data_IF_304909669760
#
_entry.id   IF_304909669760
#
_cell.length_a   1.000
_cell.length_b   1.000
_cell.length_c   1.000
_cell.angle_alpha   90.00
_cell.angle_beta   90.00
_cell.angle_gamma   90.00
#
_symmetry.space_group_name_H-M   'P 1'
#
loop_
_entity.id
_entity.type
_entity.pdbx_description
1 polymer ?
#
# COMPACT_ATOMS: atom_id res chain seq x y z
N UNK A 1 -3.42 -42.91 11.76
CA UNK A 1 -1.73 -42.42 11.10
C UNK A 1 -2.06 -40.99 10.76
N UNK A 2 -1.07 -40.29 12.09
CA UNK A 2 -1.12 -38.79 11.53
C UNK A 2 0.13 -38.30 10.85
N UNK A 3 -0.02 -37.41 10.06
CA UNK A 3 1.28 -36.55 9.47
C UNK A 3 1.15 -35.15 10.27
N UNK A 4 1.74 -35.35 10.83
CA UNK A 4 2.60 -33.95 11.56
C UNK A 4 3.62 -33.01 10.30
N UNK A 5 2.70 -32.43 9.89
CA UNK A 5 3.79 -31.28 9.03
C UNK A 5 3.85 -30.04 10.01
N UNK A 6 5.82 -30.42 9.87
CA UNK A 6 6.79 -29.32 10.63
C UNK A 6 7.09 -27.94 9.34
N UNK A 7 5.88 -26.97 9.91
CA UNK A 7 6.45 -25.67 9.31
C UNK A 7 7.96 -25.33 10.21
N UNK A 8 8.75 -25.35 9.05
CA UNK A 8 10.58 -24.69 9.80
C UNK A 8 9.94 -23.26 9.23
N UNK A 9 10.22 -22.60 10.67
CA UNK A 9 10.39 -21.04 10.77
C UNK A 9 11.84 -20.05 10.45
N UNK A 10 11.87 -20.13 9.29
CA UNK A 10 13.06 -19.42 8.77
C UNK A 10 13.43 -18.33 9.36
N UNK A 11 13.88 -18.25 10.65
CA UNK A 11 14.35 -16.45 11.10
C UNK A 11 15.12 -15.49 10.23
N UNK A 12 15.05 -14.89 9.73
CA UNK A 12 16.28 -14.39 9.36
C UNK A 12 16.37 -12.44 9.84
N UNK A 13 16.85 -12.63 10.73
CA UNK A 13 17.63 -11.21 11.85
C UNK A 13 17.53 -10.11 10.72
N UNK A 14 16.74 -9.03 11.20
CA UNK A 14 17.24 -7.42 10.55
C UNK A 14 18.36 -6.88 10.96
N UNK A 15 19.49 -6.97 10.04
CA UNK A 15 20.46 -5.68 10.58
C UNK A 15 20.23 -4.37 10.01
N UNK A 16 20.58 -3.51 10.88
CA UNK A 16 20.39 -2.34 11.18
C UNK A 16 21.05 -1.15 10.04
N UNK A 17 20.79 -0.23 9.36
CA UNK A 17 21.11 0.90 8.46
C UNK A 17 20.70 2.19 8.83
N UNK A 18 20.88 3.16 9.36
CA UNK A 18 20.55 4.34 9.39
C UNK A 18 21.47 5.05 8.44
N UNK A 19 20.84 6.06 8.52
CA UNK A 19 21.55 7.16 7.63
C UNK A 19 22.08 7.36 6.39
N UNK A 20 22.02 7.43 5.26
CA UNK A 20 22.74 8.42 4.67
C UNK A 20 21.93 9.78 3.95
N UNK A 21 21.91 10.68 3.81
CA UNK A 21 21.72 11.92 3.25
C UNK A 21 21.76 11.72 1.57
N UNK A 22 20.31 13.21 1.62
CA UNK A 22 19.81 13.44 0.16
C UNK A 22 21.32 14.29 -0.51
N UNK A 23 21.92 13.67 -1.88
CA UNK A 23 23.01 14.54 -2.89
C UNK A 23 22.31 14.08 -4.40
N UNK A 24 22.22 14.82 -4.97
CA UNK A 24 22.15 15.19 -6.46
C UNK A 24 22.88 14.14 -7.01
N UNK A 25 22.42 12.95 -7.89
CA UNK A 25 22.83 12.75 -8.86
C UNK A 25 21.57 12.04 -10.24
N UNK A 26 22.05 12.03 -11.30
CA UNK A 26 21.26 11.83 -12.34
C UNK A 26 21.97 10.55 -12.56
N UNK A 27 20.34 9.73 -13.02
CA UNK A 27 20.85 8.49 -14.22
C UNK A 27 21.84 7.15 -13.86
N UNK A 28 21.37 6.37 -13.03
CA UNK A 28 21.76 5.38 -13.19
C UNK A 28 20.54 4.04 -12.90
N UNK A 29 19.81 3.15 -14.04
CA UNK A 29 19.58 2.00 -14.65
C UNK A 29 21.54 1.20 -14.64
N UNK A 30 21.59 0.74 -13.02
CA UNK A 30 22.54 -0.40 -13.59
C UNK A 30 21.85 -1.57 -13.14
N UNK A 31 22.13 -3.02 -14.18
CA UNK A 31 22.19 -4.36 -14.37
C UNK A 31 22.87 -4.60 -13.07
N UNK A 32 21.82 -5.06 -12.20
CA UNK A 32 22.46 -6.28 -11.18
C UNK A 32 21.90 -7.59 -12.23
N UNK A 33 23.14 -8.48 -12.15
CA UNK A 33 23.07 -9.96 -12.70
C UNK A 33 22.53 -10.73 -11.51
N UNK A 34 21.56 -10.70 -11.51
CA UNK A 34 21.07 -12.16 -10.82
C UNK A 34 21.64 -13.27 -11.48
N UNK A 35 22.79 -13.70 -10.78
CA UNK A 35 23.10 -15.05 -10.78
C UNK A 35 22.37 -16.34 -10.30
N UNK A 36 21.38 -16.70 -11.42
CA UNK A 36 20.81 -17.97 -11.00
C UNK A 36 21.53 -18.94 -10.68
N UNK A 37 21.28 -19.40 -9.73
CA UNK A 37 21.71 -20.76 -9.42
C UNK A 37 20.58 -21.41 -9.51
N UNK A 38 20.74 -22.54 -10.78
CA UNK A 38 19.90 -23.40 -11.49
C UNK A 38 19.34 -24.36 -10.11
N UNK A 39 18.04 -24.44 -10.06
CA UNK A 39 16.99 -25.73 -10.36
C UNK A 39 15.73 -25.10 -9.63
N UNK A 40 14.70 -25.72 -10.97
CA UNK A 40 13.02 -25.45 -10.52
C UNK A 40 12.14 -23.85 -10.47
N UNK A 41 12.06 -23.53 -11.53
CA UNK A 41 11.27 -22.66 -12.08
C UNK A 41 10.05 -23.71 -12.11
N UNK A 42 8.91 -23.17 -11.05
CA UNK A 42 7.44 -23.67 -11.08
C UNK A 42 6.55 -22.59 -11.60
N UNK A 43 6.86 -22.11 -13.04
CA UNK A 43 6.18 -21.10 -13.38
C UNK A 43 4.36 -21.19 -12.97
N UNK A 44 3.85 -20.16 -12.57
CA UNK A 44 2.40 -20.43 -12.02
C UNK A 44 1.79 -19.66 -13.29
N UNK A 45 1.04 -19.73 -13.90
CA UNK A 45 0.70 -19.49 -15.50
C UNK A 45 -0.36 -18.18 -15.04
N UNK A 46 -0.65 -17.91 -13.96
CA UNK A 46 -1.74 -16.57 -13.41
C UNK A 46 -1.34 -15.47 -12.79
N UNK A 47 -0.26 -15.58 -12.51
CA UNK A 47 0.04 -14.30 -12.24
C UNK A 47 0.26 -13.15 -13.58
N UNK A 48 -0.92 -12.32 -13.80
CA UNK A 48 -0.39 -11.43 -14.35
C UNK A 48 0.07 -10.05 -14.19
N UNK A 49 1.58 -9.83 -15.25
CA UNK A 49 2.25 -9.33 -15.00
C UNK A 49 2.05 -8.11 -14.76
N UNK A 50 2.28 -7.38 -13.67
CA UNK A 50 2.02 -5.88 -13.25
C UNK A 50 2.89 -4.83 -14.41
N UNK A 51 2.52 -5.04 -15.22
CA UNK A 51 3.66 -4.38 -16.51
C UNK A 51 3.31 -2.58 -16.01
N UNK A 52 4.23 -2.28 -15.07
CA UNK A 52 4.89 -0.91 -15.70
C UNK A 52 3.96 0.23 -16.01
N UNK A 53 3.22 0.80 -14.64
CA UNK A 53 3.22 2.23 -14.90
C UNK A 53 4.09 2.48 -14.17
N UNK A 54 4.77 2.70 -13.75
CA UNK A 54 6.09 3.45 -13.19
C UNK A 54 6.24 4.53 -14.21
N UNK A 55 6.72 3.88 -15.29
CA UNK A 55 7.23 3.80 -16.38
C UNK A 55 6.02 5.16 -17.87
N UNK A 56 5.09 4.77 -17.23
CA UNK A 56 3.80 5.86 -18.20
C UNK A 56 4.10 6.96 -17.46
N UNK A 57 4.03 6.90 -16.13
CA UNK A 57 3.55 8.43 -15.13
C UNK A 57 4.47 9.27 -15.03
N UNK A 58 5.56 8.63 -14.89
CA UNK A 58 6.92 9.92 -15.05
C UNK A 58 7.06 10.44 -15.96
N UNK A 59 6.49 10.17 -16.72
CA UNK A 59 6.71 10.89 -18.50
C UNK A 59 5.73 12.47 -18.23
N UNK A 60 4.53 12.14 -17.85
CA UNK A 60 3.57 13.25 -17.63
C UNK A 60 3.57 14.28 -16.39
N UNK A 61 4.26 13.85 -15.18
CA UNK A 61 4.25 14.77 -14.01
C UNK A 61 4.92 15.77 -13.52
N UNK A 62 6.38 16.29 -14.42
CA UNK A 62 7.76 16.98 -14.26
C UNK A 62 6.78 18.47 -14.62
N UNK A 63 5.55 18.73 -14.82
CA UNK A 63 4.42 20.01 -15.22
C UNK A 63 3.82 20.17 -14.23
N UNK A 64 2.66 19.77 -13.28
CA UNK A 64 2.06 20.09 -12.14
C UNK A 64 2.68 20.02 -10.63
N UNK A 65 2.31 21.10 -9.90
CA UNK A 65 2.61 20.83 -8.75
C UNK A 65 1.24 20.93 -8.68
N UNK A 66 1.10 19.28 -7.56
CA UNK A 66 -0.03 18.53 -7.30
C UNK A 66 -0.35 16.48 -7.59
N UNK A 67 -1.11 16.40 -6.34
CA UNK A 67 -1.36 15.04 -6.69
C UNK A 67 -2.36 15.08 -7.29
N UNK A 68 -2.33 14.62 -8.62
CA UNK A 68 -3.01 14.38 -9.63
C UNK A 68 -4.49 13.54 -9.05
N UNK A 69 -5.68 14.19 -10.11
CA UNK A 69 -6.69 13.56 -9.24
C UNK A 69 -7.02 12.01 -9.32
N UNK A 70 -6.41 11.15 -9.71
CA UNK A 70 -6.17 9.70 -9.78
C UNK A 70 -6.22 9.20 -7.99
N UNK A 71 -4.57 10.17 -7.49
CA UNK A 71 -4.75 9.46 -6.54
C UNK A 71 -5.20 10.32 -4.77
N UNK A 72 -5.82 11.82 -5.38
CA UNK A 72 -6.91 12.08 -4.48
C UNK A 72 -8.22 11.03 -4.79
N UNK A 73 -8.77 10.44 -5.62
CA UNK A 73 -9.60 9.66 -5.56
C UNK A 73 -9.11 8.38 -5.09
N UNK A 74 -8.27 7.97 -4.86
CA UNK A 74 -7.31 6.63 -4.15
C UNK A 74 -7.33 7.06 -2.56
N UNK A 75 -7.25 8.16 -2.14
CA UNK A 75 -6.82 8.71 -0.84
C UNK A 75 -8.99 8.40 -0.25
N UNK A 76 -9.43 9.23 -0.81
CA UNK A 76 -10.79 9.46 -0.71
C UNK A 76 -11.39 8.04 -0.77
N UNK A 77 -11.49 6.95 -1.70
CA UNK A 77 -11.45 5.46 -1.51
C UNK A 77 -11.20 5.08 -0.38
N UNK A 78 -9.80 5.35 -0.24
CA UNK A 78 -9.09 4.70 1.12
C UNK A 78 -9.44 5.09 2.81
N UNK A 79 -10.39 6.05 2.28
CA UNK A 79 -10.41 6.84 3.84
C UNK A 79 -12.40 6.21 4.12
N UNK A 80 -13.01 6.24 2.57
CA UNK A 80 -13.94 5.72 2.87
C UNK A 80 -14.30 4.65 3.31
N UNK A 81 -13.01 3.27 2.90
CA UNK A 81 -13.24 2.06 2.97
C UNK A 81 -12.38 2.19 4.55
N UNK A 82 -11.71 2.47 4.87
CA UNK A 82 -11.14 1.86 6.54
C UNK A 82 -11.92 2.52 7.14
N UNK A 83 -12.58 4.31 6.98
CA UNK A 83 -13.36 4.80 8.28
C UNK A 83 -14.98 4.72 7.95
N UNK A 84 -15.13 4.13 6.96
CA UNK A 84 -16.78 4.07 6.48
C UNK A 84 -17.54 5.50 6.53
N UNK A 85 -16.68 6.79 6.36
CA UNK A 85 -17.31 8.11 6.21
C UNK A 85 -16.67 8.57 5.13
N UNK A 86 -17.52 9.42 4.44
CA UNK A 86 -17.61 10.18 3.20
C UNK A 86 -16.57 11.07 3.35
N UNK A 87 -15.19 10.60 2.53
CA UNK A 87 -13.86 12.35 1.83
C UNK A 87 -14.13 12.39 0.90
N UNK A 88 -15.37 12.83 0.32
CA UNK A 88 -15.15 13.30 -1.05
C UNK A 88 -14.93 14.62 -1.52
N UNK A 89 -14.85 15.28 -0.08
CA UNK A 89 -14.63 16.78 -0.07
C UNK A 89 -12.89 16.82 -0.29
N UNK A 90 -12.04 15.66 -0.13
CA UNK A 90 -10.27 15.50 -0.24
C UNK A 90 -10.26 16.59 -2.01
N UNK A 91 -11.53 15.60 -2.86
CA UNK A 91 -11.10 16.55 -4.18
C UNK A 91 -10.99 17.77 -4.21
N UNK A 92 -11.59 18.58 -3.63
CA UNK A 92 -11.51 19.87 -3.68
C UNK A 92 -9.77 20.48 -3.01
N UNK A 93 -9.39 19.74 -2.70
CA UNK A 93 -7.73 20.06 -1.73
C UNK A 93 -6.53 20.02 -3.12
N UNK A 94 -5.78 20.85 -3.25
CA UNK A 94 -4.65 21.07 -3.65
C UNK A 94 -3.55 20.19 -2.75
N UNK A 95 -2.63 18.92 -3.13
CA UNK A 95 -1.79 19.08 -2.23
C UNK A 95 -0.28 18.89 -3.07
N UNK A 96 0.73 18.82 -2.57
CA UNK A 96 2.31 18.18 -3.36
C UNK A 96 2.89 16.96 -2.99
N UNK A 97 1.93 16.21 -2.53
CA UNK A 97 1.91 14.59 -2.04
C UNK A 97 2.28 13.81 -3.35
N UNK A 98 3.47 13.77 -4.40
CA UNK A 98 4.04 13.13 -5.06
C UNK A 98 4.38 11.58 -4.60
N UNK A 99 4.81 11.90 -3.44
CA UNK A 99 5.34 10.38 -2.99
C UNK A 99 4.28 9.38 -2.61
N UNK A 100 3.26 10.15 -2.03
CA UNK A 100 2.05 8.90 -1.82
C UNK A 100 2.23 8.00 -2.95
N UNK A 101 2.15 8.31 -4.22
CA UNK A 101 1.62 7.25 -5.25
C UNK A 101 2.85 6.14 -5.51
N UNK A 102 3.71 6.53 -5.06
CA UNK A 102 4.77 5.07 -4.87
C UNK A 102 4.77 4.19 -3.63
N UNK A 103 3.93 4.96 -2.60
CA UNK A 103 3.72 4.21 -1.31
C UNK A 103 2.57 3.52 -1.95
N UNK A 104 1.56 3.75 -2.48
CA UNK A 104 0.27 3.34 -3.12
C UNK A 104 0.70 1.80 -4.29
N UNK A 105 1.63 1.94 -4.97
CA UNK A 105 2.16 1.03 -6.16
C UNK A 105 2.75 -0.31 -5.06
N UNK A 106 3.53 -0.18 -4.73
CA UNK A 106 4.60 -0.65 -3.78
C UNK A 106 2.96 -1.33 -2.89
N UNK A 107 2.55 -0.75 -2.42
CA UNK A 107 1.25 -1.67 -1.61
C UNK A 107 0.60 -2.21 -2.32
N UNK A 108 -0.30 -1.65 -3.81
CA UNK A 108 -0.43 -2.77 -4.68
C UNK A 108 0.05 -3.76 -4.99
N UNK A 109 1.73 -3.83 -5.44
CA UNK A 109 2.22 -5.02 -5.48
C UNK A 109 2.24 -5.87 -4.52
N UNK A 110 2.74 -5.27 -3.28
CA UNK A 110 2.61 -6.87 -2.44
C UNK A 110 1.24 -7.41 -2.14
N UNK A 111 0.24 -7.10 -2.09
CA UNK A 111 -0.61 -7.21 -2.19
C UNK A 111 -1.07 -8.39 -3.58
N UNK A 112 -0.83 -8.42 -4.51
CA UNK A 112 -0.77 -9.04 -5.51
C UNK A 112 -0.08 -10.37 -5.07
N UNK A 113 0.70 -11.01 -4.50
CA UNK A 113 1.28 -11.61 -3.98
C UNK A 113 0.19 -12.89 -3.26
N UNK A 114 -0.95 -12.18 -2.48
CA UNK A 114 -2.11 -12.97 -1.72
C UNK A 114 -1.50 -13.59 -0.96
N UNK A 115 -0.08 -13.41 -0.30
CA UNK A 115 0.11 -14.04 1.13
C UNK A 115 -0.07 -13.45 2.14
N UNK A 116 0.11 -13.35 3.44
CA UNK A 116 0.03 -13.61 4.36
C UNK A 116 1.32 -11.92 4.32
N UNK A 117 2.16 -12.30 4.34
CA UNK A 117 3.83 -11.21 4.25
C UNK A 117 3.22 -10.35 3.20
N UNK A 118 2.83 -10.08 1.99
CA UNK A 118 2.70 -9.17 1.29
C UNK A 118 1.19 -8.65 1.50
N UNK A 119 0.31 -9.22 2.44
CA UNK A 119 -0.57 -8.23 3.03
C UNK A 119 -0.07 -7.73 3.95
N UNK A 120 0.73 -7.97 4.55
CA UNK A 120 0.98 -7.28 5.98
C UNK A 120 2.04 -6.13 5.20
N UNK A 121 2.91 -6.77 4.37
CA UNK A 121 3.65 -4.89 3.91
C UNK A 121 3.29 -4.36 2.97
N UNK A 122 1.72 -4.74 2.05
CA UNK A 122 1.21 -4.03 1.83
C UNK A 122 0.34 -2.84 2.37
N UNK A 123 -0.17 -3.83 3.69
CA UNK A 123 -0.77 -2.70 4.63
C UNK A 123 0.20 -1.54 5.42
N UNK A 124 1.79 -2.06 5.46
CA UNK A 124 2.38 -1.07 6.29
C UNK A 124 2.70 0.08 4.98
N UNK A 125 2.69 -0.39 3.58
CA UNK A 125 2.97 0.82 2.81
C UNK A 125 1.98 1.82 2.47
N UNK A 126 0.74 1.29 2.57
CA UNK A 126 -0.52 1.79 3.06
C UNK A 126 -0.52 2.89 4.16
N UNK A 127 -0.26 2.25 5.23
CA UNK A 127 0.22 3.19 6.43
C UNK A 127 1.32 4.06 6.33
N UNK A 128 2.13 4.22 6.09
CA UNK A 128 3.18 5.08 5.68
C UNK A 128 2.95 5.86 4.88
N UNK A 129 1.87 5.94 3.60
CA UNK A 129 1.03 6.95 2.92
C UNK A 129 0.54 7.78 3.85
N UNK A 130 -0.30 7.04 4.57
CA UNK A 130 -1.60 7.77 5.38
C UNK A 130 -1.26 8.01 6.53
N UNK A 131 0.16 8.11 6.80
CA UNK A 131 0.80 9.15 8.14
C UNK A 131 1.42 10.08 7.11
N UNK A 132 1.49 10.25 6.42
CA UNK A 132 1.66 11.57 5.37
C UNK A 132 0.63 12.50 5.44
N UNK A 133 -0.63 11.98 5.07
CA UNK A 133 -1.86 12.73 5.13
C UNK A 133 -2.38 14.02 5.38
N UNK A 134 -1.57 13.88 6.88
CA UNK A 134 -2.89 15.07 7.75
C UNK A 134 -1.57 16.27 7.53
N UNK A 135 -0.06 15.85 7.11
CA UNK A 135 0.53 16.47 7.19
C UNK A 135 0.28 17.87 5.46
N UNK A 136 0.47 16.80 4.55
CA UNK A 136 -0.03 16.84 3.09
C UNK A 136 -1.47 17.71 3.09
N UNK A 137 -2.50 17.53 3.88
CA UNK A 137 -3.54 18.55 3.49
C UNK A 137 -4.01 18.99 4.90
N UNK A 138 -2.78 19.48 5.45
CA UNK A 138 -3.09 20.71 6.62
C UNK A 138 -3.68 21.79 6.39
N UNK A 139 -3.46 22.50 5.32
CA UNK A 139 -4.56 23.54 4.42
C UNK A 139 -5.35 23.61 4.25
N UNK A 140 -5.78 21.84 3.60
CA UNK A 140 -7.49 21.83 3.44
C UNK A 140 -8.73 21.87 4.16
N UNK A 141 -9.30 22.70 4.11
CA UNK A 141 -9.99 22.65 5.12
C UNK A 141 -11.19 22.15 4.93
N UNK A 142 -11.52 21.80 3.59
CA UNK A 142 -12.43 20.73 3.52
C UNK A 142 -13.00 19.35 3.69
N UNK A 143 -11.33 18.83 4.19
CA UNK A 143 -11.23 17.69 5.01
C UNK A 143 -10.95 17.79 6.91
N UNK A 144 -10.66 19.03 7.04
CA UNK A 144 -10.13 19.44 8.86
C UNK A 144 -10.76 18.86 9.59
N UNK A 145 -11.97 18.74 9.47
CA UNK A 145 -13.29 17.81 10.32
C UNK A 145 -13.01 16.11 10.40
N UNK A 146 -12.16 15.49 9.20
CA UNK A 146 -11.88 13.86 9.10
C UNK A 146 -11.18 13.77 9.71
N UNK A 147 -9.58 14.44 9.60
CA UNK A 147 -8.26 14.41 9.71
C UNK A 147 -7.85 13.45 11.06
N UNK A 148 -8.97 14.25 12.09
CA UNK A 148 -9.09 13.87 13.03
C UNK A 148 -9.25 12.35 13.42
N UNK A 149 -10.05 11.28 12.60
CA UNK A 149 -10.20 10.42 12.99
C UNK A 149 -8.83 9.67 12.10
N UNK A 150 -8.47 10.07 10.94
CA UNK A 150 -7.12 9.89 10.87
C UNK A 150 -6.05 9.61 11.54
N UNK A 151 -5.62 11.11 12.04
CA UNK A 151 -4.73 10.99 13.44
C UNK A 151 -5.34 10.12 14.44
N UNK A 152 -6.43 9.66 14.89
CA UNK A 152 -6.42 9.01 15.94
C UNK A 152 -6.17 7.09 15.80
N UNK A 153 -6.97 6.88 14.12
CA UNK A 153 -6.22 5.46 13.49
C UNK A 153 -4.61 5.53 13.52
N UNK A 154 -3.74 6.53 13.42
CA UNK A 154 -2.63 6.28 13.10
C UNK A 154 -1.73 6.30 14.45
N UNK A 155 -2.25 7.02 15.53
CA UNK A 155 -1.72 6.92 16.80
C UNK A 155 -2.08 5.34 17.49
N UNK A 156 -3.21 4.60 17.18
CA UNK A 156 -3.20 2.86 17.70
C UNK A 156 -2.63 2.50 17.06
N UNK A 157 -1.66 2.84 15.79
CA UNK A 157 -0.30 2.02 15.60
C UNK A 157 1.03 2.71 15.24
N UNK A 158 0.82 3.38 16.16
CA UNK A 158 2.55 4.06 16.76
C UNK A 158 3.76 3.17 16.78
N UNK A 159 2.69 2.06 17.06
CA UNK A 159 4.14 0.55 17.31
C UNK A 159 3.86 -0.24 16.06
N UNK A 160 4.29 -0.20 15.15
CA UNK A 160 4.53 -1.30 14.01
C UNK A 160 3.80 -2.94 14.26
N UNK A 161 4.18 -3.18 15.62
CA UNK A 161 4.42 -4.60 15.83
C UNK A 161 2.86 -4.92 16.24
N UNK A 162 2.21 -3.43 16.82
CA UNK A 162 1.11 -3.89 17.48
C UNK A 162 0.01 -3.55 16.07
N UNK A 163 0.28 -3.12 15.09
CA UNK A 163 -0.61 -3.23 13.80
C UNK A 163 -0.41 -4.39 12.73
N UNK A 164 1.34 -5.20 13.11
CA UNK A 164 1.24 -6.63 12.53
C UNK A 164 0.66 -7.53 13.42
N UNK A 165 0.40 -7.57 14.68
CA UNK A 165 -0.19 -8.46 15.25
C UNK A 165 -1.73 -8.73 14.85
N UNK A 166 -2.12 -7.03 15.06
CA UNK A 166 -3.60 -7.67 14.61
C UNK A 166 -3.75 -7.86 12.96
N UNK A 167 -2.93 -7.40 12.25
CA UNK A 167 -2.93 -8.13 10.85
C UNK A 167 -2.71 -9.73 10.69
N UNK A 168 -1.90 -9.95 11.44
CA UNK A 168 -1.93 -11.57 11.45
C UNK A 168 -3.33 -12.28 12.54
N UNK A 169 -3.27 -11.95 13.39
CA UNK A 169 -4.60 -12.60 14.05
C UNK A 169 -5.94 -12.43 13.31
N UNK A 170 -6.55 -11.36 13.17
CA UNK A 170 -7.90 -10.94 12.02
C UNK A 170 -7.22 -11.69 10.48
N UNK A 171 -6.20 -11.65 9.73
CA UNK A 171 -5.73 -12.54 8.92
C UNK A 171 -6.84 -14.35 9.23
N UNK A 172 -6.16 -14.59 10.08
CA UNK A 172 -6.80 -16.04 10.36
C UNK A 172 -8.59 -16.11 10.05
N UNK A 173 -9.22 -15.33 10.40
CA UNK A 173 -10.60 -15.46 10.49
C UNK A 173 -11.28 -14.53 8.74
N UNK A 174 -10.71 -13.44 8.42
CA UNK A 174 -10.75 -12.71 7.28
C UNK A 174 -10.47 -13.05 5.89
N UNK A 175 -9.77 -14.17 6.10
CA UNK A 175 -8.72 -14.13 4.60
C UNK A 175 -9.54 -14.33 3.43
N UNK A 176 -10.97 -14.75 3.49
CA UNK A 176 -11.46 -14.89 1.86
C UNK A 176 -11.95 -13.64 1.77
N UNK A 177 -12.59 -12.53 3.07
CA UNK A 177 -12.71 -11.47 2.06
C UNK A 177 -11.54 -10.54 1.82
N UNK A 178 -10.75 -10.62 2.69
CA UNK A 178 -9.38 -9.65 2.40
C UNK A 178 -8.61 -10.19 0.82
N UNK A 179 -9.01 -11.90 0.44
CA UNK A 179 -8.37 -11.81 -0.84
C UNK A 179 -9.40 -11.38 -2.15
N UNK A 180 -10.78 -11.19 -1.42
CA UNK A 180 -11.70 -10.77 -2.62
C UNK A 180 -11.65 -9.33 -2.50
N UNK A 181 -11.26 -8.42 -1.78
CA UNK A 181 -10.78 -7.55 -1.92
C UNK A 181 -9.57 -6.72 -2.24
N UNK A 182 -9.19 -7.64 -2.24
CA UNK A 182 -7.45 -7.42 -2.68
C UNK A 182 -7.34 -7.26 -4.26
N UNK A 183 -7.68 -8.62 -4.84
CA UNK A 183 -8.46 -8.82 -6.10
C UNK A 183 -8.81 -7.70 -6.92
N UNK A 184 -10.25 -7.53 -6.35
CA UNK A 184 -11.57 -6.04 -6.75
C UNK A 184 -10.12 -4.98 -6.55
N UNK A 185 -9.63 -4.68 -5.89
CA UNK A 185 -8.73 -3.73 -5.44
C UNK A 185 -7.24 -3.34 -6.72
N UNK A 186 -6.35 -4.52 -6.69
CA UNK A 186 -6.00 -4.29 -8.06
C UNK A 186 -6.59 -3.72 -9.60
N UNK A 187 -8.19 -4.98 -9.32
CA UNK A 187 -8.42 -5.02 -10.91
C UNK A 187 -9.36 -3.44 -11.04
N UNK A 188 -9.71 -3.01 -10.44
CA UNK A 188 -10.36 -1.64 -10.20
C UNK A 188 -9.04 -0.45 -10.53
N UNK A 189 -7.44 -0.66 -9.86
CA UNK A 189 -6.37 -0.27 -10.20
C UNK A 189 -6.23 0.18 -11.58
N UNK A 190 -5.68 -1.43 -11.80
CA UNK A 190 -5.66 -1.74 -13.70
C UNK A 190 -7.16 -1.12 -14.47
N UNK A 191 -8.15 -1.04 -13.98
CA UNK A 191 -8.90 -0.31 -14.89
C UNK A 191 -9.05 1.25 -14.79
N UNK A 192 -8.04 1.59 -13.93
CA UNK A 192 -8.47 3.69 -13.52
C UNK A 192 -9.38 3.87 -12.87
N UNK A 193 -10.44 2.72 -12.16
CA UNK A 193 -11.22 3.11 -10.94
C UNK A 193 -10.61 3.03 -9.64
N UNK A 194 -9.75 4.44 -9.29
CA UNK A 194 -9.04 4.60 -8.58
C UNK A 194 -9.26 4.65 -6.93
N UNK A 195 -11.21 5.33 -6.99
CA UNK A 195 -11.61 5.51 -5.91
C UNK A 195 -11.76 3.92 -5.76
N UNK A 196 -12.75 2.86 -6.28
CA UNK A 196 -13.14 1.62 -6.15
C UNK A 196 -12.07 0.91 -5.45
N UNK A 197 -10.75 1.35 -6.06
CA UNK A 197 -9.29 0.30 -5.64
C UNK A 197 -9.17 1.18 -4.14
N UNK A 198 -8.98 2.01 -3.69
CA UNK A 198 -8.59 2.51 -2.99
C UNK A 198 -9.43 1.85 -1.62
N UNK A 199 -10.98 2.16 -1.94
CA UNK A 199 -12.23 1.49 -1.24
C UNK A 199 -12.00 0.51 -0.62
N UNK A 200 -11.64 -0.34 -1.65
CA UNK A 200 -11.33 -2.30 -1.42
C UNK A 200 -9.68 -2.07 -0.53
N UNK A 201 -9.10 -1.43 -0.52
CA UNK A 201 -7.76 -1.73 0.18
C UNK A 201 -8.10 -0.56 1.70
N UNK A 202 -9.12 0.24 1.87
CA UNK A 202 -9.36 0.34 2.79
C UNK A 202 -10.19 -0.13 4.04
N UNK A 203 -10.94 -0.97 3.17
CA UNK A 203 -11.59 -2.03 3.52
C UNK A 203 -10.73 -3.29 3.84
N UNK A 204 -9.97 -3.24 3.18
CA UNK A 204 -8.82 -4.40 3.97
C UNK A 204 -7.90 -3.71 5.21
N UNK A 205 -7.81 -2.62 5.60
CA UNK A 205 -6.93 -2.06 6.68
C UNK A 205 -8.12 -2.45 8.11
N UNK A 206 -9.76 -1.81 7.20
CA UNK A 206 -10.71 -1.52 8.39
C UNK A 206 -10.61 -2.83 9.22
N UNK A 207 -10.59 -4.18 8.29
CA UNK A 207 -10.96 -5.42 8.84
C UNK A 207 -9.67 -6.22 9.55
N UNK A 208 -8.71 -5.86 9.05
CA UNK A 208 -7.23 -6.42 9.23
C UNK A 208 -7.10 -5.54 11.12
N UNK A 209 -7.83 -4.11 10.89
CA UNK A 209 -6.66 -3.68 12.55
C UNK A 209 -8.16 -3.17 13.11
N UNK A 210 -9.40 -3.51 13.28
CA UNK A 210 -10.13 -3.11 13.91
C UNK A 210 -10.39 -4.89 15.03
#
# INVERSE_FOLDING_TARGET
MLKVITLIVGTASIANAANQGFGNKKQYYLDYPIQLDARVNIYHPLAPKVQGFADTFHAHYNSISGVPLAGLQFIEGLFDGLFNTDFSAIEQCQSGAADLFTQFDNAIHDFSSMSISGVTTGCKHLYDAIKQIPSEFSTCKAISGNLASVTAWIKKFANPAVMAAKISKNMIFHAIGVYKDAKSGISSWNSKDFKTSGQNFGHILQVLTN
#
